data_IF_722708009135
#
_entry.id   IF_722708009135
#
_cell.length_a   1.000
_cell.length_b   1.000
_cell.length_c   1.000
_cell.angle_alpha   90.00
_cell.angle_beta   90.00
_cell.angle_gamma   90.00
#
_symmetry.space_group_name_H-M   'P 1'
#
loop_
_entity.id
_entity.type
_entity.pdbx_description
1 polymer ?
#
# COMPACT_ATOMS: atom_id res chain seq x y z
N UNK A 1 13.94 6.29 -7.13
CA UNK A 1 13.47 8.17 -7.06
C UNK A 1 11.75 7.69 -7.27
N UNK A 2 10.83 8.21 -6.61
CA UNK A 2 9.65 8.59 -7.88
C UNK A 2 9.63 9.31 -8.18
N UNK A 3 8.78 9.27 -9.77
CA UNK A 3 8.88 9.88 -10.77
C UNK A 3 7.91 11.52 -9.97
N UNK A 4 7.59 12.58 -10.45
CA UNK A 4 6.93 13.96 -9.63
C UNK A 4 5.84 13.45 -9.40
N UNK A 5 4.79 12.44 -10.10
CA UNK A 5 3.60 12.43 -9.93
C UNK A 5 3.13 11.03 -9.53
N UNK A 6 4.21 10.50 -8.91
CA UNK A 6 3.99 9.09 -8.54
C UNK A 6 3.66 9.46 -6.55
N UNK A 7 2.79 8.77 -6.52
CA UNK A 7 2.50 9.21 -4.82
C UNK A 7 2.31 7.73 -4.25
N UNK A 8 2.54 7.78 -3.05
CA UNK A 8 2.56 6.71 -1.99
C UNK A 8 1.38 6.52 -1.84
N UNK A 9 0.48 5.34 -2.29
CA UNK A 9 -0.89 5.21 -1.86
C UNK A 9 -1.44 4.69 -1.03
N UNK A 10 -0.80 3.61 -0.14
CA UNK A 10 -1.02 2.90 0.68
C UNK A 10 0.48 1.98 1.01
N UNK A 11 0.15 1.29 2.34
CA UNK A 11 1.71 0.37 3.11
C UNK A 11 0.63 -1.00 3.55
N UNK A 12 1.35 -2.33 3.20
CA UNK A 12 0.80 -3.46 3.43
C UNK A 12 2.62 -4.26 4.29
N UNK A 13 1.72 -4.62 5.43
CA UNK A 13 2.84 -5.84 6.02
C UNK A 13 3.24 -6.78 5.83
N UNK A 14 2.08 -7.51 5.79
CA UNK A 14 1.34 -8.82 5.42
C UNK A 14 2.13 -9.65 4.18
N UNK A 15 2.96 -10.33 3.73
CA UNK A 15 2.94 -10.57 2.46
C UNK A 15 2.02 -11.14 1.45
N UNK A 16 1.59 -11.92 2.26
CA UNK A 16 0.24 -12.70 1.46
C UNK A 16 -1.25 -11.37 1.03
N UNK A 17 -0.69 -10.88 1.84
CA UNK A 17 -2.11 -9.32 1.30
C UNK A 17 -1.62 -8.59 0.29
N UNK A 18 0.20 -8.42 0.61
CA UNK A 18 0.26 -6.91 -0.52
C UNK A 18 0.27 -8.13 -1.85
N UNK A 19 0.49 -9.21 -1.94
CA UNK A 19 -0.05 -10.10 -3.35
C UNK A 19 -1.16 -10.00 -3.53
N UNK A 20 -1.99 -9.94 -3.14
CA UNK A 20 -3.49 -10.22 -2.63
C UNK A 20 -3.31 -8.45 -3.93
N UNK A 21 -2.88 -7.64 -3.73
CA UNK A 21 -3.15 -6.29 -3.68
C UNK A 21 -2.48 -6.22 -4.92
N UNK A 22 -1.49 -6.41 -5.29
CA UNK A 22 -0.81 -6.37 -6.02
C UNK A 22 -1.66 -7.37 -7.33
N UNK A 23 -2.01 -8.38 -7.05
CA UNK A 23 -2.63 -9.15 -7.86
C UNK A 23 -4.11 -8.40 -8.51
N UNK A 24 -4.94 -7.48 -7.69
CA UNK A 24 -6.17 -6.92 -8.07
C UNK A 24 -5.47 -5.24 -9.40
N UNK A 25 -4.69 -4.66 -8.40
CA UNK A 25 -3.80 -3.65 -9.44
C UNK A 25 -3.48 -4.29 -10.57
N UNK A 26 -3.23 -5.72 -11.40
CA UNK A 26 -2.40 -6.25 -12.42
C UNK A 26 -3.83 -6.43 -12.96
N UNK A 27 -4.89 -6.84 -12.62
CA UNK A 27 -5.79 -7.17 -12.78
C UNK A 27 -6.92 -6.27 -13.56
N UNK A 28 -6.75 -4.93 -13.18
CA UNK A 28 -6.87 -4.06 -13.75
C UNK A 28 -6.03 -2.84 -13.97
N UNK A 29 -5.06 -3.46 -14.92
CA UNK A 29 -3.77 -2.62 -15.68
C UNK A 29 -3.61 -1.58 -14.92
N UNK A 30 -3.50 -0.97 -13.52
CA UNK A 30 -3.18 0.16 -12.86
C UNK A 30 -1.54 0.13 -12.48
N UNK A 31 -0.89 0.90 -12.94
CA UNK A 31 0.78 0.72 -12.76
C UNK A 31 0.73 1.23 -11.32
N UNK A 32 2.00 0.01 -11.00
CA UNK A 32 2.32 0.23 -9.22
C UNK A 32 3.86 0.31 -9.50
N UNK A 33 4.35 0.82 -8.24
CA UNK A 33 5.60 0.27 -7.46
C UNK A 33 5.93 0.12 -6.12
N UNK A 34 6.77 -0.34 -5.84
CA UNK A 34 7.12 -1.16 -4.60
C UNK A 34 8.68 -0.48 -3.74
N UNK A 35 7.91 -0.27 -2.72
CA UNK A 35 9.64 0.93 -1.76
C UNK A 35 9.41 -0.13 -0.53
N UNK A 36 10.51 -0.30 0.13
CA UNK A 36 10.25 -0.84 1.50
C UNK A 36 10.96 0.22 2.54
N UNK A 37 9.91 0.31 3.61
CA UNK A 37 10.46 1.72 4.48
C UNK A 37 10.19 0.62 6.09
N UNK A 38 11.40 1.40 6.89
CA UNK A 38 11.32 0.68 8.31
C UNK A 38 9.71 1.79 9.02
N UNK A 39 9.56 1.27 9.62
CA UNK A 39 8.57 1.37 10.53
C UNK A 39 9.37 1.94 12.00
N UNK A 40 9.12 2.92 12.52
CA UNK A 40 9.73 3.19 13.62
C UNK A 40 9.08 2.44 14.79
N UNK A 41 9.67 2.09 15.57
CA UNK A 41 9.42 1.49 16.82
C UNK A 41 8.08 2.06 17.49
N UNK A 42 7.66 3.21 17.42
CA UNK A 42 6.84 3.74 18.51
C UNK A 42 5.32 3.71 17.19
N UNK A 43 5.23 3.23 16.74
CA UNK A 43 4.15 2.80 15.01
C UNK A 43 4.35 1.78 14.92
N UNK A 44 5.40 0.73 15.47
CA UNK A 44 4.98 -0.78 15.03
C UNK A 44 3.45 -1.32 15.04
N UNK A 45 3.19 -1.31 16.20
CA UNK A 45 1.45 -1.43 16.52
C UNK A 45 0.50 -1.25 15.54
N UNK A 46 0.64 -0.25 14.75
CA UNK A 46 -0.43 0.46 13.90
C UNK A 46 -0.16 -0.85 13.02
N UNK A 47 1.43 -1.70 13.00
CA UNK A 47 1.27 -2.10 11.42
C UNK A 47 1.39 -4.00 11.87
N UNK A 48 0.70 -4.15 13.02
CA UNK A 48 0.86 -5.16 13.67
C UNK A 48 2.08 -5.88 13.95
N UNK A 49 3.33 -5.15 14.32
CA UNK A 49 4.16 -5.74 15.19
C UNK A 49 5.42 -5.22 14.18
N UNK A 50 5.07 -5.02 12.32
CA UNK A 50 6.22 -4.74 11.42
C UNK A 50 7.09 -4.18 11.80
N UNK A 51 8.27 -4.37 11.38
CA UNK A 51 9.64 -3.63 11.53
C UNK A 51 9.64 -2.73 10.16
N UNK A 52 9.07 -3.14 9.33
CA UNK A 52 9.00 -3.39 7.68
C UNK A 52 7.41 -2.87 7.15
N UNK A 53 7.56 -2.31 5.98
CA UNK A 53 6.02 -2.24 5.45
C UNK A 53 6.13 -1.96 4.13
N UNK A 54 5.61 -2.39 2.65
CA UNK A 54 5.58 -2.12 1.70
C UNK A 54 4.65 -1.18 1.60
N UNK A 55 5.31 -0.22 0.72
CA UNK A 55 4.55 1.24 0.54
C UNK A 55 4.27 0.52 -0.96
N UNK A 56 3.23 0.82 -1.22
CA UNK A 56 2.51 0.47 -3.08
C UNK A 56 2.58 2.51 -3.22
N UNK A 57 3.32 2.04 -4.28
CA UNK A 57 3.08 3.50 -5.11
C UNK A 57 2.75 3.43 -6.63
N UNK A 58 1.66 4.51 -7.01
CA UNK A 58 1.09 4.59 -8.21
C UNK A 58 1.01 5.99 -8.58
N UNK A 59 0.78 6.46 -10.11
CA UNK A 59 0.51 7.26 -10.50
C UNK A 59 -0.74 8.38 -9.54
N UNK A 60 -0.64 9.66 -9.58
CA UNK A 60 -1.94 10.37 -9.24
C UNK A 60 -2.80 10.24 -9.95
N UNK A 61 -3.00 10.38 -11.04
CA UNK A 61 -4.15 10.54 -11.75
C UNK A 61 -5.18 8.84 -11.71
N UNK A 62 -4.01 7.71 -10.88
CA UNK A 62 -4.33 6.26 -11.34
C UNK A 62 -4.76 6.02 -9.29
N UNK A 63 -5.20 6.90 -8.62
CA UNK A 63 -4.50 7.11 -7.23
C UNK A 63 -6.33 6.52 -6.55
N UNK A 64 -7.41 7.06 -6.92
CA UNK A 64 -8.58 6.90 -6.61
C UNK A 64 -9.21 6.04 -7.68
N UNK A 65 -8.84 5.45 -8.36
CA UNK A 65 -9.27 4.05 -9.07
C UNK A 65 -8.25 2.23 -8.17
N UNK A 66 -7.56 3.10 -8.19
CA UNK A 66 -6.74 2.17 -7.33
C UNK A 66 -6.78 1.85 -6.11
N UNK A 67 -7.42 3.07 -5.34
CA UNK A 67 -7.93 2.81 -3.74
C UNK A 67 -9.08 2.37 -3.93
N UNK A 68 -10.03 2.45 -4.87
CA UNK A 68 -11.83 1.80 -4.73
C UNK A 68 -11.22 0.39 -5.22
N UNK A 69 -10.18 0.13 -5.77
CA UNK A 69 -10.22 -1.29 -6.67
C UNK A 69 -9.56 -2.12 -5.14
N UNK A 70 -8.73 -1.57 -4.62
CA UNK A 70 -8.18 -2.30 -2.74
C UNK A 70 -9.34 -2.14 -2.18
N UNK A 71 -10.22 -1.18 -1.86
CA UNK A 71 -11.08 -1.07 -1.08
C UNK A 71 -12.74 -1.77 -1.68
N UNK A 72 -12.46 -2.07 -2.62
CA UNK A 72 -13.30 -3.02 -2.69
C UNK A 72 -13.44 -4.79 -2.88
N UNK A 73 -12.27 -5.00 -2.49
CA UNK A 73 -11.38 -6.28 -1.72
C UNK A 73 -12.37 -6.88 -0.90
N UNK A 74 -12.14 -8.16 -0.46
CA UNK A 74 -12.64 -8.57 0.82
C UNK A 74 -12.20 -7.88 1.95
N UNK A 75 -12.74 -8.00 3.34
CA UNK A 75 -12.48 -7.34 4.63
C UNK A 75 -11.24 -7.54 5.08
N UNK A 76 -11.00 -8.60 5.21
CA UNK A 76 -9.93 -9.36 5.29
C UNK A 76 -8.27 -8.51 4.77
N UNK A 77 -8.84 -8.71 3.45
CA UNK A 77 -7.52 -7.72 2.91
C UNK A 77 -7.64 -6.21 3.18
N UNK A 78 -8.84 -5.49 2.77
CA UNK A 78 -8.56 -4.26 3.02
C UNK A 78 -8.83 -3.51 4.52
N UNK A 79 -8.89 -3.87 5.46
CA UNK A 79 -9.23 -3.78 6.78
C UNK A 79 -7.29 -4.03 6.97
N UNK A 80 -6.14 -4.31 6.57
CA UNK A 80 -4.80 -5.17 6.13
C UNK A 80 -4.10 -3.96 5.38
N UNK A 81 -5.16 -3.56 5.10
CA UNK A 81 -4.00 -1.68 3.84
C UNK A 81 -4.42 -1.08 4.74
N UNK A 82 -3.67 0.14 4.95
CA UNK A 82 -3.30 1.24 5.61
C UNK A 82 -2.84 2.58 4.56
N UNK A 83 -3.69 3.18 4.34
CA UNK A 83 -4.02 4.21 3.72
C UNK A 83 -3.74 5.73 4.18
N UNK A 84 -3.65 5.96 5.34
CA UNK A 84 -2.93 6.94 6.49
C UNK A 84 -1.16 6.57 6.52
N UNK A 85 -0.46 7.16 5.45
CA UNK A 85 0.89 6.73 5.81
C UNK A 85 1.89 7.76 6.43
N UNK A 86 1.39 9.00 7.22
CA UNK A 86 1.63 9.87 8.16
C UNK A 86 2.83 9.29 8.81
N UNK A 87 3.88 10.09 8.74
CA UNK A 87 5.28 9.32 9.35
C UNK A 87 5.80 7.76 8.78
N UNK A 88 5.52 7.85 8.23
CA UNK A 88 6.63 6.26 7.35
C UNK A 88 7.17 7.05 5.74
N UNK A 89 6.34 8.03 5.09
CA UNK A 89 7.02 8.46 4.01
C UNK A 89 6.99 10.32 4.57
#
# INVERSE_FOLDING_TARGET
>A
MRAERDIALCAVADATIKSKVMNAMIQKRIPYAEEWHKVPLLRRKKYEGAKEVCIIVTHHDQADQAKSQIQAMDEVVSSRVYFDLKGLT
#
